data_IF_913046498789
#
_entry.id   IF_913046498789
#
_cell.length_a   1.000
_cell.length_b   1.000
_cell.length_c   1.000
_cell.angle_alpha   90.00
_cell.angle_beta   90.00
_cell.angle_gamma   90.00
#
_symmetry.space_group_name_H-M   'P 1'
#
loop_
_entity.id
_entity.type
_entity.pdbx_description
1 polymer ?
#
# COMPACT_ATOMS: atom_id res chain seq x y z
N UNK A 1 -11.17 0.34 -18.25
CA UNK A 1 -9.72 -0.42 -17.77
C UNK A 1 -8.92 -1.01 -18.44
N UNK A 2 -8.97 -0.57 -19.90
CA UNK A 2 -7.67 -0.45 -21.17
C UNK A 2 -6.66 -0.16 -20.76
N UNK A 3 -6.61 1.12 -19.87
CA UNK A 3 -5.19 1.95 -19.65
C UNK A 3 -4.52 1.14 -19.07
N UNK A 4 -4.85 0.77 -17.44
CA UNK A 4 -4.47 0.07 -16.51
C UNK A 4 -3.86 -1.35 -17.14
N UNK A 5 -4.67 -1.69 -17.72
CA UNK A 5 -4.58 -3.31 -18.50
C UNK A 5 -3.25 -3.02 -19.69
N UNK A 6 -3.42 -2.01 -20.40
CA UNK A 6 -2.20 -1.54 -21.15
C UNK A 6 -0.77 -1.70 -20.38
N UNK A 7 -0.87 -0.81 -19.73
CA UNK A 7 0.40 -0.40 -18.63
C UNK A 7 1.09 -2.20 -17.92
N UNK A 8 -0.07 -2.75 -17.55
CA UNK A 8 0.13 -3.92 -17.15
C UNK A 8 0.87 -4.70 -18.17
N UNK A 9 0.59 -5.21 -19.00
CA UNK A 9 0.67 -5.57 -20.51
C UNK A 9 2.30 -5.06 -20.80
N UNK A 10 2.68 -3.73 -20.70
CA UNK A 10 4.22 -2.85 -21.20
C UNK A 10 5.19 -2.88 -20.25
N UNK A 11 4.79 -4.02 -18.95
CA UNK A 11 5.60 -4.32 -17.75
C UNK A 11 6.70 -5.76 -18.31
N UNK A 12 5.40 -6.49 -19.27
CA UNK A 12 6.25 -7.71 -19.77
C UNK A 12 6.67 -8.74 -18.86
N UNK A 13 5.75 -9.14 -17.68
CA UNK A 13 5.81 -9.82 -16.71
C UNK A 13 4.63 -10.35 -16.20
N UNK A 14 4.02 -11.79 -16.10
CA UNK A 14 3.03 -12.44 -15.19
C UNK A 14 2.88 -12.29 -14.53
N UNK A 15 3.96 -12.02 -13.58
CA UNK A 15 3.92 -12.22 -12.18
C UNK A 15 4.21 -10.53 -11.40
N UNK A 16 3.89 -9.36 -12.59
CA UNK A 16 3.71 -8.02 -12.27
C UNK A 16 2.64 -7.63 -11.53
N UNK A 17 2.93 -6.61 -10.40
CA UNK A 17 2.00 -6.13 -9.20
C UNK A 17 2.05 -4.76 -10.00
N UNK A 18 0.95 -4.02 -10.28
CA UNK A 18 0.87 -2.71 -10.28
C UNK A 18 0.54 -1.86 -8.88
N UNK A 19 1.22 -0.92 -8.18
CA UNK A 19 0.79 -0.90 -6.46
C UNK A 19 1.02 0.74 -6.50
N UNK A 20 0.56 1.28 -5.53
CA UNK A 20 0.79 2.49 -5.44
C UNK A 20 -0.06 3.05 -3.99
N UNK A 21 0.31 4.15 -3.76
CA UNK A 21 -0.42 5.20 -3.06
C UNK A 21 -0.90 6.15 -4.04
N UNK A 22 -2.68 6.58 -3.79
CA UNK A 22 -2.66 7.26 -5.14
C UNK A 22 -2.93 8.52 -4.87
N UNK A 23 -2.39 9.89 -5.92
CA UNK A 23 -2.45 11.22 -5.55
C UNK A 23 -3.98 11.54 -5.24
N UNK A 24 -3.55 12.47 -4.61
CA UNK A 24 -5.21 13.03 -4.11
C UNK A 24 -6.01 13.45 -5.29
N UNK A 25 -7.33 13.39 -5.12
CA UNK A 25 -8.25 13.93 -6.67
C UNK A 25 -8.46 14.98 -6.52
N UNK A 26 -7.79 16.40 -5.55
CA UNK A 26 -7.89 17.74 -5.59
C UNK A 26 -7.01 18.04 -6.68
N UNK A 27 -7.65 19.18 -7.43
CA UNK A 27 -6.48 19.38 -8.74
C UNK A 27 -6.75 17.88 -9.78
N UNK A 28 -6.40 16.85 -9.80
CA UNK A 28 -6.65 15.86 -10.30
C UNK A 28 -6.85 15.44 -11.80
N UNK A 29 -8.39 16.26 -11.63
CA UNK A 29 -9.27 15.66 -12.37
C UNK A 29 -9.95 17.52 -13.19
N UNK A 30 -9.60 17.33 -14.42
CA UNK A 30 -10.18 18.16 -15.01
C UNK A 30 -12.11 17.84 -15.14
N UNK A 31 -12.22 18.88 -14.63
CA UNK A 31 -13.81 19.25 -14.23
C UNK A 31 -14.87 18.92 -15.63
N UNK A 32 -14.59 19.06 -16.54
CA UNK A 32 -15.41 19.36 -18.03
C UNK A 32 -15.06 18.34 -18.17
N UNK A 33 -14.30 17.78 -18.36
CA UNK A 33 -13.20 16.71 -20.01
C UNK A 33 -13.54 15.04 -18.76
N UNK A 34 -13.58 15.17 -17.54
CA UNK A 34 -13.13 14.11 -16.43
C UNK A 34 -11.66 12.93 -16.72
N UNK A 35 -10.93 14.42 -17.30
CA UNK A 35 -8.90 13.77 -17.90
C UNK A 35 -8.52 13.77 -16.29
N UNK A 36 -7.32 12.88 -16.36
CA UNK A 36 -6.39 13.30 -15.58
C UNK A 36 -5.53 14.42 -15.91
N UNK A 37 -5.06 15.46 -14.85
CA UNK A 37 -4.32 16.17 -14.96
C UNK A 37 -2.89 15.76 -14.36
N UNK A 38 -2.81 14.66 -14.08
CA UNK A 38 -1.64 14.48 -13.23
C UNK A 38 -0.86 13.77 -14.31
N UNK A 39 0.20 14.00 -14.45
CA UNK A 39 1.71 13.53 -14.87
C UNK A 39 2.84 13.21 -14.05
N UNK A 40 2.19 12.83 -12.92
CA UNK A 40 3.29 12.93 -11.78
C UNK A 40 2.98 11.33 -11.81
N UNK A 41 3.47 10.86 -10.64
CA UNK A 41 3.02 9.47 -10.19
C UNK A 41 4.06 9.12 -8.89
N UNK A 42 3.26 8.58 -7.75
CA UNK A 42 3.92 7.97 -7.13
C UNK A 42 4.51 7.11 -7.08
N UNK A 43 5.60 6.50 -6.40
CA UNK A 43 6.55 5.69 -6.23
C UNK A 43 7.32 5.22 -4.94
N UNK A 44 6.60 3.92 -4.46
CA UNK A 44 7.12 3.44 -3.15
C UNK A 44 8.19 3.28 -2.84
N UNK A 45 9.44 4.44 -2.10
CA UNK A 45 10.63 4.18 -2.36
C UNK A 45 11.54 4.46 -0.94
N UNK A 46 10.18 5.07 -0.23
CA UNK A 46 10.91 5.53 1.41
C UNK A 46 10.55 4.74 2.54
N UNK A 47 10.86 4.39 3.84
CA UNK A 47 11.08 3.67 4.71
C UNK A 47 11.00 4.75 5.99
N UNK A 48 10.03 4.45 6.61
CA UNK A 48 10.69 5.14 8.61
C UNK A 48 10.09 4.05 9.43
N UNK A 49 10.69 4.15 10.73
CA UNK A 49 9.95 3.74 11.52
C UNK A 49 8.42 5.05 12.38
N UNK A 50 7.40 3.88 12.60
CA UNK A 50 6.11 4.45 12.85
C UNK A 50 5.73 4.27 14.48
N UNK A 51 4.80 4.55 14.96
CA UNK A 51 4.35 3.86 16.34
C UNK A 51 5.35 4.29 17.17
N UNK A 52 5.14 3.85 18.41
CA UNK A 52 6.20 3.27 20.12
C UNK A 52 5.83 2.07 20.39
N UNK A 53 6.47 1.57 21.37
CA UNK A 53 6.74 0.84 22.00
C UNK A 53 6.93 -0.60 21.63
N UNK A 54 5.44 -1.71 21.65
CA UNK A 54 4.97 -2.73 20.55
C UNK A 54 4.34 -2.41 20.47
N UNK A 55 4.37 -1.45 19.46
CA UNK A 55 3.82 -0.68 18.08
C UNK A 55 4.40 -0.27 17.02
N UNK A 56 5.55 -0.30 17.65
CA UNK A 56 6.92 0.36 16.50
C UNK A 56 7.22 -0.70 15.81
N UNK A 57 6.83 -0.31 14.56
CA UNK A 57 6.75 -1.36 12.91
C UNK A 57 7.96 -0.18 11.81
N UNK A 58 8.20 -1.01 10.73
CA UNK A 58 8.41 -0.06 9.59
C UNK A 58 7.27 0.01 9.07
N UNK A 59 7.42 1.61 8.44
CA UNK A 59 6.17 2.19 7.54
C UNK A 59 6.79 2.43 6.03
N UNK A 60 6.03 1.63 5.16
CA UNK A 60 6.81 2.08 3.87
C UNK A 60 6.26 3.67 3.37
N UNK A 61 6.50 4.44 2.60
CA UNK A 61 6.50 5.83 1.86
C UNK A 61 6.64 6.04 0.77
N UNK A 62 5.62 6.16 0.03
CA UNK A 62 6.32 7.37 -1.44
C UNK A 62 7.46 8.18 -1.29
N UNK A 63 7.92 8.58 -1.90
CA UNK A 63 8.87 9.51 -2.21
C UNK A 63 8.02 10.91 -2.94
N UNK A 64 8.35 12.35 -2.87
CA UNK A 64 7.86 13.33 -3.63
C UNK A 64 7.43 12.88 -4.58
N UNK A 65 6.13 13.63 -5.09
CA UNK A 65 5.82 13.16 -6.05
C UNK A 65 6.21 13.83 -7.38
N UNK A 66 6.25 13.57 -8.15
CA UNK A 66 7.50 14.38 -9.38
C UNK A 66 6.58 13.75 -10.87
N UNK A 67 7.68 14.84 -12.37
CA UNK A 67 7.51 14.12 -13.07
C UNK A 67 8.54 12.83 -13.43
N UNK A 68 8.02 11.65 -14.22
CA UNK A 68 8.33 10.18 -13.68
C UNK A 68 9.42 10.83 -15.12
N UNK A 69 10.79 10.69 -14.57
CA UNK A 69 12.29 10.21 -16.08
C UNK A 69 11.89 8.74 -16.64
N UNK A 70 11.56 7.67 -16.31
CA UNK A 70 11.18 6.47 -17.02
C UNK A 70 9.74 6.53 -17.91
N UNK A 71 9.25 6.64 -18.81
CA UNK A 71 8.38 6.70 -19.71
C UNK A 71 8.30 5.33 -20.25
N UNK A 72 6.49 5.13 -20.85
CA UNK A 72 6.35 4.21 -21.84
C UNK A 72 6.12 2.60 -20.67
N UNK A 73 6.80 2.87 -19.36
CA UNK A 73 6.38 1.50 -19.24
C UNK A 73 6.55 1.99 -17.56
N UNK A 74 5.96 0.71 -16.80
CA UNK A 74 5.52 0.90 -15.43
C UNK A 74 7.16 0.73 -14.60
N UNK A 75 7.75 0.66 -13.87
CA UNK A 75 8.62 1.27 -13.09
C UNK A 75 8.72 0.70 -11.77
N UNK A 76 9.50 -0.65 -11.86
CA UNK A 76 10.21 -1.39 -10.69
C UNK A 76 9.98 -0.40 -9.41
N UNK A 77 9.13 -1.08 -8.32
CA UNK A 77 9.48 -0.52 -6.88
C UNK A 77 9.65 -1.35 -5.74
N UNK A 78 10.11 -0.95 -4.88
CA UNK A 78 10.65 -2.22 -3.54
C UNK A 78 9.70 -2.54 -2.90
N UNK A 79 8.35 -1.86 -2.91
CA UNK A 79 7.64 -1.56 -1.35
C UNK A 79 6.65 -2.25 -2.35
N UNK A 80 5.30 -2.96 -1.95
CA UNK A 80 3.76 -3.07 -2.42
C UNK A 80 3.06 -1.76 -1.34
N UNK A 81 2.28 -1.47 -1.87
CA UNK A 81 1.51 -0.21 -1.46
C UNK A 81 -0.01 -0.70 -1.23
N UNK A 82 -0.80 -1.08 -0.15
CA UNK A 82 -2.27 -1.39 -0.37
C UNK A 82 -2.72 -0.18 -0.47
N UNK A 83 -2.48 0.76 -1.04
CA UNK A 83 -3.50 1.99 -1.15
C UNK A 83 -4.40 1.72 -3.07
N UNK A 84 -3.96 1.13 -3.62
CA UNK A 84 -3.81 0.57 -5.22
C UNK A 84 -2.69 -0.13 -5.72
N UNK A 85 -3.71 -1.66 -6.15
CA UNK A 85 -2.96 -2.85 -6.47
C UNK A 85 -3.68 -3.38 -7.51
N UNK A 86 -2.85 -3.82 -8.58
CA UNK A 86 -3.40 -4.50 -9.62
C UNK A 86 -2.76 -5.31 -10.27
N UNK A 87 -3.26 -6.41 -10.61
CA UNK A 87 -2.25 -7.68 -10.92
C UNK A 87 -3.38 -8.81 -11.50
N UNK A 88 -2.97 -9.65 -11.89
CA UNK A 88 -3.17 -10.94 -12.27
C UNK A 88 -4.30 -11.69 -11.10
N UNK A 89 -5.16 -12.02 -11.10
CA UNK A 89 -6.11 -13.07 -9.95
C UNK A 89 -4.89 -13.77 -9.12
N UNK A 90 -4.39 -14.45 -9.44
CA UNK A 90 -3.79 -15.56 -9.07
C UNK A 90 -2.64 -15.02 -7.87
N UNK A 91 -2.05 -13.83 -7.89
CA UNK A 91 -1.58 -12.72 -6.80
C UNK A 91 -2.45 -13.24 -5.70
N UNK A 92 -3.81 -12.90 -5.39
CA UNK A 92 -4.49 -13.19 -4.39
C UNK A 92 -4.61 -14.30 -3.44
N UNK A 93 -4.80 -15.12 -4.48
CA UNK A 93 -4.66 -16.40 -4.35
C UNK A 93 -3.25 -17.35 -3.27
N UNK A 94 -1.77 -17.09 -4.27
CA UNK A 94 -0.29 -16.80 -4.23
C UNK A 94 -0.54 -16.55 -2.49
N UNK A 95 -0.69 -15.67 -2.60
CA UNK A 95 -0.09 -14.66 -1.60
C UNK A 95 -1.43 -13.67 -0.67
N UNK A 96 -2.27 -15.07 0.18
CA UNK A 96 -3.49 -14.25 0.32
C UNK A 96 -3.47 -12.85 1.89
N UNK A 97 -4.06 -12.56 2.16
CA UNK A 97 -4.08 -11.76 3.57
C UNK A 97 -3.86 -13.00 4.86
N UNK A 98 -2.84 -12.21 5.53
CA UNK A 98 -2.20 -13.25 6.65
C UNK A 98 -3.28 -12.87 8.02
N UNK A 99 -4.45 -14.43 7.73
CA UNK A 99 -5.12 -14.42 8.90
C UNK A 99 -4.96 -14.08 10.23
N UNK A 100 -3.94 -14.02 10.85
CA UNK A 100 -3.17 -13.43 11.78
C UNK A 100 -3.00 -12.31 12.24
N UNK A 101 -3.40 -11.06 11.15
CA UNK A 101 -2.94 -9.75 11.53
C UNK A 101 -4.66 -9.40 11.38
N UNK A 102 -5.98 -9.61 12.54
CA UNK A 102 -6.70 -9.13 12.65
C UNK A 102 -5.91 -7.89 13.36
N UNK A 103 -7.30 -6.63 13.16
CA UNK A 103 -7.25 -5.35 13.70
C UNK A 103 -5.58 -4.75 13.02
N UNK A 104 -5.08 -5.11 12.09
CA UNK A 104 -3.74 -4.08 11.71
C UNK A 104 -4.23 -3.09 10.16
N UNK A 105 -3.52 -2.15 10.67
CA UNK A 105 -3.93 -0.87 9.62
C UNK A 105 -2.89 -0.53 8.81
N UNK A 106 -1.75 -0.59 9.80
CA UNK A 106 -0.70 0.02 9.27
C UNK A 106 0.71 -1.77 9.95
N UNK A 107 0.95 -2.20 8.34
CA UNK A 107 2.15 -3.05 8.69
C UNK A 107 1.91 -4.03 7.90
N UNK A 108 0.32 -4.14 7.70
CA UNK A 108 -0.17 -5.38 6.45
C UNK A 108 0.99 -5.32 4.96
N UNK A 109 0.97 -4.46 5.02
CA UNK A 109 2.07 -4.13 3.67
C UNK A 109 4.08 -4.59 3.62
N UNK A 110 4.02 -4.64 4.56
CA UNK A 110 5.31 -5.38 4.98
C UNK A 110 5.24 -6.88 4.65
N UNK A 111 3.71 -7.62 5.48
CA UNK A 111 3.75 -9.40 5.13
C UNK A 111 3.34 -9.20 3.86
N UNK A 112 2.30 -8.63 3.03
CA UNK A 112 2.17 -8.96 1.59
C UNK A 112 3.50 -8.36 0.73
N UNK A 113 4.46 -7.91 1.16
CA UNK A 113 5.30 -7.18 0.03
C UNK A 113 6.42 -8.20 0.01
N UNK A 114 6.75 -8.41 1.23
CA UNK A 114 7.83 -9.60 1.73
C UNK A 114 7.44 -11.06 1.32
N UNK A 115 6.22 -11.02 1.58
CA UNK A 115 5.40 -13.12 0.46
C UNK A 115 5.35 -12.85 -0.60
N UNK A 116 5.01 -11.90 -1.44
CA UNK A 116 5.25 -11.27 -2.61
C UNK A 116 6.33 -11.43 -3.76
N UNK A 117 7.14 -11.04 -3.36
CA UNK A 117 8.48 -11.04 -3.77
C UNK A 117 9.27 -12.42 -3.75
N UNK A 118 8.91 -13.15 -2.94
CA UNK A 118 9.25 -14.04 -2.04
C UNK A 118 8.99 -15.23 -2.94
N UNK A 119 7.71 -15.23 -3.31
CA UNK A 119 6.67 -16.35 -4.42
C UNK A 119 7.55 -15.49 -5.98
N UNK A 120 7.81 -14.69 -5.74
CA UNK A 120 8.35 -14.33 -7.42
C UNK A 120 7.48 -13.09 -8.26
N UNK A 121 6.74 -12.52 -7.21
CA UNK A 121 5.87 -11.51 -7.40
C UNK A 121 7.14 -9.87 -7.56
N UNK A 122 6.79 -9.26 -8.79
CA UNK A 122 7.47 -7.71 -8.69
C UNK A 122 6.89 -6.76 -8.83
N UNK A 123 6.86 -5.67 -8.03
CA UNK A 123 6.14 -4.58 -7.57
C UNK A 123 6.36 -3.38 -8.34
N UNK A 124 5.60 -2.71 -9.11
CA UNK A 124 5.90 -1.67 -10.07
C UNK A 124 4.32 -0.40 -9.99
N UNK A 125 5.28 0.67 -9.52
CA UNK A 125 4.28 2.09 -9.67
C UNK A 125 3.91 2.13 -11.33
N UNK A 126 2.52 2.09 -11.17
CA UNK A 126 2.03 2.53 -12.95
C UNK A 126 2.75 3.89 -13.48
N UNK A 127 2.68 3.58 -14.73
CA UNK A 127 3.11 4.29 -15.58
C UNK A 127 2.75 6.01 -15.79
N UNK A 128 1.24 5.66 -15.46
CA UNK A 128 0.33 7.15 -15.09
C UNK A 128 -0.54 7.04 -13.93
N UNK A 129 -1.55 7.33 -13.10
CA UNK A 129 -2.55 7.49 -12.13
C UNK A 129 -3.72 7.26 -13.12
N UNK A 130 -3.85 5.83 -12.69
CA UNK A 130 -5.26 5.90 -13.34
C UNK A 130 -6.82 5.97 -12.29
N UNK A 131 -6.62 6.36 -11.14
CA UNK A 131 -7.58 6.56 -9.88
C UNK A 131 -6.82 7.76 -9.08
N UNK A 132 -7.63 7.97 -8.06
CA UNK A 132 -7.09 9.00 -7.48
C UNK A 132 -7.65 8.78 -6.05
N UNK A 133 -7.13 8.89 -4.84
CA UNK A 133 -7.65 9.03 -3.68
C UNK A 133 -8.42 10.27 -3.12
N UNK A 134 -9.37 10.20 -2.00
CA UNK A 134 -10.00 11.29 -1.31
C UNK A 134 -9.45 11.49 -0.09
N UNK A 135 -8.41 11.96 0.21
CA UNK A 135 -7.86 12.16 0.97
C UNK A 135 -8.34 13.35 2.21
N UNK A 136 -8.35 12.88 3.36
CA UNK A 136 -9.11 14.43 4.37
C UNK A 136 -8.25 15.39 4.72
N UNK A 137 -8.06 15.91 3.45
CA UNK A 137 -7.07 17.34 2.98
C UNK A 137 -7.90 18.68 2.95
N UNK A 138 -7.92 20.07 3.02
CA UNK A 138 -8.66 21.10 2.40
C UNK A 138 -10.42 20.75 2.41
N UNK A 139 -10.51 21.11 1.12
CA UNK A 139 -12.26 20.83 1.10
C UNK A 139 -12.73 19.73 1.22
N UNK A 140 -12.11 18.47 1.24
CA UNK A 140 -12.70 17.03 1.57
C UNK A 140 -12.66 17.08 3.28
N UNK A 141 -11.56 17.55 4.18
CA UNK A 141 -11.65 17.28 5.61
C UNK A 141 -12.99 17.25 6.29
N UNK A 142 -13.81 18.06 5.75
CA UNK A 142 -15.06 17.67 6.49
C UNK A 142 -16.06 16.73 6.29
N UNK A 143 -15.84 16.53 5.02
CA UNK A 143 -16.66 15.52 4.36
C UNK A 143 -16.04 13.86 5.09
N UNK A 144 -14.59 13.64 5.07
CA UNK A 144 -14.17 12.02 5.60
C UNK A 144 -14.29 12.21 6.72
N UNK A 145 -14.75 12.92 8.09
CA UNK A 145 -14.50 13.13 9.00
C UNK A 145 -15.92 12.40 9.30
N UNK A 146 -16.64 12.50 8.61
CA UNK A 146 -18.37 11.87 8.68
C UNK A 146 -18.15 10.48 8.28
N UNK A 147 -17.09 9.61 7.73
CA UNK A 147 -17.05 8.33 7.34
C UNK A 147 -16.34 7.29 8.17
N UNK A 148 -17.16 6.30 8.56
CA UNK A 148 -16.49 5.41 9.46
C UNK A 148 -15.19 4.90 9.02
N UNK A 149 -14.63 4.86 10.33
CA UNK A 149 -13.26 4.78 10.22
C UNK A 149 -13.09 3.46 10.85
N UNK A 150 -12.14 2.39 10.88
CA UNK A 150 -11.22 1.38 11.18
C UNK A 150 -11.12 1.16 12.49
N UNK A 151 -10.81 2.68 13.17
CA UNK A 151 -10.69 2.69 14.36
C UNK A 151 -11.71 2.84 15.06
N UNK A 152 -13.41 3.01 14.26
CA UNK A 152 -14.22 2.51 15.66
C UNK A 152 -14.47 1.52 16.06
N UNK A 153 -13.70 0.41 15.79
CA UNK A 153 -14.06 -1.10 16.11
C UNK A 153 -12.55 -1.02 17.27
N UNK A 154 -11.89 -0.09 17.33
CA UNK A 154 -10.21 -0.71 17.93
C UNK A 154 -11.03 -0.84 19.48
N UNK A 155 -12.22 -0.29 20.55
CA UNK A 155 -12.32 -0.67 21.51
C UNK A 155 -13.17 -2.11 21.81
N UNK A 156 -14.07 -2.45 20.96
CA UNK A 156 -14.63 -3.96 20.65
C UNK A 156 -13.62 -5.25 20.66
N UNK A 157 -12.24 -5.00 20.09
CA UNK A 157 -11.43 -5.75 19.53
C UNK A 157 -10.05 -5.14 20.43
N UNK A 158 -10.09 -4.78 21.64
CA UNK A 158 -9.07 -4.13 22.20
C UNK A 158 -7.55 -5.22 21.96
N UNK A 159 -6.52 -5.19 21.98
CA UNK A 159 -5.43 -5.91 21.91
C UNK A 159 -5.36 -6.59 21.01
N UNK A 160 -6.52 -6.69 20.59
CA UNK A 160 -6.63 -7.94 18.87
C UNK A 160 -5.21 -7.73 17.79
N UNK A 161 -4.88 -6.60 17.44
CA UNK A 161 -3.54 -5.80 16.56
C UNK A 161 -2.32 -6.43 17.57
N UNK A 162 -2.07 -6.79 18.82
CA UNK A 162 -0.95 -6.46 19.97
C UNK A 162 -0.12 -7.77 19.34
N UNK A 163 -0.91 -9.20 18.94
CA UNK A 163 -0.24 -10.41 18.29
C UNK A 163 -0.21 -9.99 17.19
N UNK A 164 -0.94 -9.62 15.91
CA UNK A 164 -0.88 -9.35 14.57
C UNK A 164 0.66 -8.63 14.56
N UNK A 165 0.90 -7.34 15.32
CA UNK A 165 1.77 -7.01 15.00
C UNK A 165 3.26 -7.10 15.38
N UNK A 166 2.94 -8.34 16.98
CA UNK A 166 4.24 -9.06 16.96
C UNK A 166 4.69 -9.87 15.67
N UNK A 167 3.42 -10.69 15.31
CA UNK A 167 4.03 -11.39 14.17
C UNK A 167 4.69 -10.68 12.93
N UNK A 168 4.05 -9.73 12.88
CA UNK A 168 5.02 -8.63 11.86
C UNK A 168 6.60 -8.37 12.12
N UNK A 169 6.38 -7.75 13.34
CA UNK A 169 7.89 -7.63 13.64
C UNK A 169 8.92 -8.44 13.41
N UNK A 170 8.32 -9.82 13.79
CA UNK A 170 8.88 -11.42 13.86
C UNK A 170 9.13 -11.56 12.81
N UNK A 171 8.78 -11.70 11.88
CA UNK A 171 9.01 -11.66 10.70
C UNK A 171 9.92 -10.92 10.18
N UNK A 172 10.16 -9.55 10.49
CA UNK A 172 11.34 -8.39 9.78
C UNK A 172 12.32 -8.29 10.90
N UNK A 173 12.58 -9.47 12.49
CA UNK A 173 13.37 -9.60 13.13
C UNK A 173 13.85 -8.01 13.90
N UNK A 174 12.84 -7.37 14.12
CA UNK A 174 12.13 -6.09 14.90
C UNK A 174 11.61 -6.33 15.94
N UNK A 175 10.73 -7.33 16.46
CA UNK A 175 10.65 -7.40 17.86
C UNK A 175 11.61 -7.26 18.94
N UNK A 176 11.11 -6.55 20.15
CA UNK A 176 12.36 -6.97 21.33
C UNK A 176 12.96 -7.78 22.02
N UNK A 177 13.97 -7.98 22.27
CA UNK A 177 14.68 -9.80 22.41
C UNK A 177 14.06 -10.20 23.49
N UNK A 178 12.56 -11.20 23.21
CA UNK A 178 11.63 -11.57 24.12
C UNK A 178 11.94 -12.93 22.85
N UNK A 179 10.46 -13.55 23.95
CA UNK A 179 10.82 -15.45 23.43
C UNK A 179 10.00 -15.31 22.37
N UNK A 180 10.25 -16.25 21.21
CA UNK A 180 9.22 -16.10 19.88
C UNK A 180 7.95 -16.95 20.11
N UNK A 181 7.76 -17.73 21.43
CA UNK A 181 6.24 -18.31 22.08
C UNK A 181 5.52 -16.84 22.53
N UNK A 182 6.06 -15.61 22.61
CA UNK A 182 5.13 -14.80 22.90
C UNK A 182 4.88 -13.69 21.70
N UNK A 183 5.56 -14.46 20.61
CA UNK A 183 5.19 -13.55 19.39
C UNK A 183 3.59 -13.90 18.75
N UNK A 184 3.04 -15.22 19.50
CA UNK A 184 1.63 -15.48 19.02
C UNK A 184 0.38 -15.29 19.85
#
# INVERSE_FOLDING_TARGET
DEDIIGQWKSANNEMAVLTAYLSDIQGSIDETTGKSLRNSRPIMCRTDFEGGGHEKHLRHGQQPEGEPGIKGTPTLEPYWAAGFSFGRGHFVVNVPYDQHLPMIFQGEEISLGLRGFTYGYDFYTPERSICFHMYATGKNKAKRQRVKLFWEHSNLWQGSGQKGMARLLGIIKMNPEVEPSQWL
#
